data_IF_609675893115
#
_entry.id   IF_609675893115
#
_cell.length_a   1.000
_cell.length_b   1.000
_cell.length_c   1.000
_cell.angle_alpha   90.00
_cell.angle_beta   90.00
_cell.angle_gamma   90.00
#
_symmetry.space_group_name_H-M   'P 1'
#
loop_
_entity.id
_entity.type
_entity.pdbx_description
1 polymer ?
#
# COMPACT_ATOMS: atom_id res chain seq x y z
N UNK A 1 10.44 6.32 -4.73
CA UNK A 1 8.89 6.28 -4.89
C UNK A 1 9.17 6.64 -6.46
N UNK A 2 7.98 5.40 -7.29
CA UNK A 2 7.76 5.87 -8.77
C UNK A 2 6.20 6.19 -8.80
N UNK A 3 5.83 7.25 -9.80
CA UNK A 3 4.60 7.45 -9.89
C UNK A 3 3.95 6.93 -11.25
N UNK A 4 2.70 6.19 -11.10
CA UNK A 4 2.57 5.12 -11.94
C UNK A 4 0.93 5.26 -12.25
N UNK A 5 0.94 5.82 -13.54
CA UNK A 5 -0.81 5.79 -13.98
C UNK A 5 -1.08 4.85 -14.36
N UNK A 6 -1.03 3.86 -14.56
CA UNK A 6 -1.40 2.55 -15.02
C UNK A 6 -1.96 1.40 -13.67
N UNK A 7 -1.71 1.46 -13.00
CA UNK A 7 -1.70 0.86 -11.57
C UNK A 7 -2.72 1.82 -10.53
N UNK A 8 -3.70 0.84 -10.00
CA UNK A 8 -4.57 1.07 -8.99
C UNK A 8 -4.04 1.36 -7.45
N UNK A 9 -3.36 0.59 -7.57
CA UNK A 9 -2.59 0.06 -6.13
C UNK A 9 -1.58 0.79 -5.60
N UNK A 10 -1.39 1.63 -4.76
CA UNK A 10 -0.30 2.42 -4.18
C UNK A 10 0.26 1.56 -3.40
N UNK A 11 1.70 1.62 -3.00
CA UNK A 11 2.16 0.82 -1.81
C UNK A 11 3.19 1.64 -1.74
N UNK A 12 4.48 1.59 -0.27
CA UNK A 12 5.11 1.93 0.01
C UNK A 12 5.87 0.66 0.68
N UNK A 13 7.28 1.13 1.06
CA UNK A 13 8.03 0.08 1.90
C UNK A 13 7.86 0.18 3.94
N UNK A 14 7.13 -0.99 4.28
CA UNK A 14 7.27 -0.81 5.98
C UNK A 14 8.14 -1.79 6.46
N UNK A 15 8.96 -2.81 5.96
CA UNK A 15 9.14 -2.94 6.86
C UNK A 15 11.16 -3.47 6.08
N UNK A 16 11.88 -3.27 6.83
CA UNK A 16 13.25 -3.05 6.82
C UNK A 16 14.08 -3.61 5.20
N UNK A 17 14.41 -2.92 4.24
CA UNK A 17 15.37 -3.17 3.48
C UNK A 17 16.11 -1.97 3.47
N UNK A 18 17.41 -2.58 3.31
CA UNK A 18 19.27 -1.73 3.60
C UNK A 18 19.30 -0.44 2.55
N UNK A 19 20.16 0.29 3.42
CA UNK A 19 20.55 1.29 2.52
C UNK A 19 20.44 1.52 0.95
N UNK A 20 19.83 2.08 0.36
CA UNK A 20 20.01 3.55 0.20
C UNK A 20 18.55 4.17 0.63
N UNK A 21 17.87 3.03 0.49
CA UNK A 21 16.10 3.56 0.76
C UNK A 21 15.28 3.62 2.13
N UNK A 22 14.51 4.40 2.24
CA UNK A 22 14.07 4.91 3.28
C UNK A 22 13.10 4.20 3.55
N UNK A 23 12.43 3.25 4.40
CA UNK A 23 11.28 2.68 4.87
C UNK A 23 10.34 3.74 5.92
N UNK A 24 9.23 3.80 5.84
CA UNK A 24 8.48 4.35 6.43
C UNK A 24 8.89 3.95 7.71
N UNK A 25 8.52 4.41 8.79
CA UNK A 25 8.40 3.87 10.36
C UNK A 25 6.87 4.62 10.69
N UNK A 26 6.21 3.20 11.06
CA UNK A 26 4.77 3.49 11.51
C UNK A 26 4.85 3.80 12.89
N UNK A 27 5.52 3.62 13.57
CA UNK A 27 5.60 4.16 14.84
C UNK A 27 5.77 5.74 15.01
N UNK A 28 6.30 6.32 14.14
CA UNK A 28 6.04 7.69 14.30
C UNK A 28 5.44 8.13 13.08
N UNK A 29 4.15 7.75 12.81
CA UNK A 29 3.05 8.84 12.56
C UNK A 29 2.30 8.30 13.50
N UNK A 30 1.22 9.59 13.78
CA UNK A 30 -0.03 9.56 14.32
C UNK A 30 -1.20 9.25 14.26
N UNK A 31 -1.04 9.16 12.35
CA UNK A 31 -2.40 8.88 11.70
C UNK A 31 -2.33 8.03 10.93
N UNK A 32 -1.61 7.07 10.84
CA UNK A 32 -1.04 5.65 10.40
C UNK A 32 -2.25 4.74 11.03
N UNK A 33 -3.03 3.73 10.29
CA UNK A 33 -3.68 3.03 11.27
C UNK A 33 -3.40 1.54 9.84
N UNK A 34 -3.45 0.44 10.23
CA UNK A 34 -4.01 -1.11 10.17
C UNK A 34 -4.90 -1.40 9.47
N UNK A 35 -5.17 -1.82 8.24
CA UNK A 35 -7.07 -1.70 7.77
C UNK A 35 -7.24 -3.23 8.64
N UNK A 36 -8.33 -3.22 9.27
CA UNK A 36 -9.02 -4.66 9.28
C UNK A 36 -9.31 -5.49 8.50
N UNK A 37 -9.62 -6.90 8.54
CA UNK A 37 -10.17 -7.44 7.30
C UNK A 37 -11.45 -7.18 7.78
N UNK A 38 -12.36 -6.36 8.46
CA UNK A 38 -13.97 -6.14 8.11
C UNK A 38 -14.15 -4.83 7.26
N UNK A 39 -13.12 -4.39 6.93
CA UNK A 39 -13.49 -3.06 6.28
C UNK A 39 -13.61 -3.34 4.53
N UNK A 40 -14.71 -2.98 4.09
CA UNK A 40 -14.88 -3.37 2.98
C UNK A 40 -14.35 -3.50 1.70
N UNK A 41 -13.05 -2.80 1.49
CA UNK A 41 -11.92 -3.34 0.35
C UNK A 41 -11.49 -4.64 0.64
N UNK A 42 -11.52 -5.36 2.06
CA UNK A 42 -10.44 -6.56 1.85
C UNK A 42 -12.00 -7.65 1.66
N UNK A 43 -13.04 -7.29 1.50
CA UNK A 43 -13.98 -8.38 0.93
C UNK A 43 -13.83 -8.16 -0.84
N UNK A 44 -13.31 -8.73 -1.03
CA UNK A 44 -13.84 -8.39 -2.66
C UNK A 44 -14.88 -9.22 -3.39
N UNK A 45 -15.59 -7.92 -3.85
CA UNK A 45 -17.07 -7.60 -3.86
C UNK A 45 -17.61 -8.19 -5.55
N UNK A 46 -16.84 -8.22 -6.38
CA UNK A 46 -16.66 -8.74 -7.69
C UNK A 46 -15.41 -9.17 -8.64
N UNK A 47 -15.24 -10.29 -9.22
CA UNK A 47 -14.16 -10.55 -9.55
C UNK A 47 -13.66 -10.07 -10.85
N UNK A 48 -13.88 -8.60 -11.06
CA UNK A 48 -13.77 -8.27 -12.55
C UNK A 48 -12.29 -6.89 -11.83
N UNK A 49 -11.43 -7.29 -11.61
CA UNK A 49 -10.08 -6.43 -11.28
C UNK A 49 -9.98 -5.68 -10.21
N UNK A 50 -10.40 -6.47 -9.13
CA UNK A 50 -10.19 -5.80 -7.64
C UNK A 50 -8.82 -6.60 -7.18
N UNK A 51 -8.49 -5.45 -6.70
CA UNK A 51 -6.91 -5.98 -5.54
C UNK A 51 -7.23 -7.17 -4.80
N UNK A 52 -6.40 -8.14 -5.11
CA UNK A 52 -6.41 -9.17 -4.66
C UNK A 52 -5.67 -8.77 -2.88
N UNK A 53 -7.10 -9.13 -2.45
CA UNK A 53 -7.08 -9.05 -0.88
C UNK A 53 -7.27 -9.86 -0.29
N UNK A 54 -6.83 -10.62 0.77
CA UNK A 54 -7.51 -11.24 1.98
C UNK A 54 -7.07 -11.11 3.20
N UNK A 55 -7.58 -11.95 4.40
CA UNK A 55 -7.65 -11.86 5.72
C UNK A 55 -6.84 -12.53 6.43
N UNK A 56 -5.83 -11.97 7.20
CA UNK A 56 -4.54 -12.34 7.31
C UNK A 56 -4.99 -13.11 8.84
N UNK A 57 -4.03 -13.74 9.30
CA UNK A 57 -4.32 -14.59 10.47
C UNK A 57 -4.50 -13.44 11.98
N UNK A 58 -3.91 -12.49 12.01
CA UNK A 58 -4.32 -11.47 12.81
C UNK A 58 -5.64 -10.53 12.25
N UNK A 59 -6.42 -11.09 11.37
CA UNK A 59 -7.76 -9.94 11.45
C UNK A 59 -7.35 -8.88 9.88
N UNK A 60 -6.33 -8.46 9.95
CA UNK A 60 -5.34 -7.29 8.84
C UNK A 60 -6.48 -8.09 7.61
N UNK A 61 -5.78 -6.86 6.57
CA UNK A 61 -6.59 -6.85 5.40
C UNK A 61 -5.13 -6.87 4.75
N UNK A 62 -4.64 -8.02 3.98
CA UNK A 62 -3.43 -8.38 3.37
C UNK A 62 -3.65 -8.43 2.06
N UNK A 63 -2.74 -7.70 1.52
CA UNK A 63 -2.65 -8.14 0.04
C UNK A 63 -1.29 -8.39 -1.05
N UNK A 64 -1.08 -8.86 -1.78
CA UNK A 64 -0.39 -9.32 -2.67
C UNK A 64 -0.54 -9.25 -3.69
N UNK A 65 0.73 -8.33 -4.60
CA UNK A 65 0.03 -7.71 -6.00
C UNK A 65 1.34 -7.90 -6.90
N UNK A 66 0.93 -8.15 -7.94
CA UNK A 66 2.15 -8.02 -9.55
C UNK A 66 1.60 -7.40 -10.32
N UNK A 67 2.52 -6.41 -10.19
CA UNK A 67 2.62 -5.20 -11.33
C UNK A 67 3.03 -5.90 -13.04
N UNK A 68 2.00 -4.98 -13.90
CA UNK A 68 2.44 -5.51 -15.31
C UNK A 68 4.23 -5.84 -16.01
N UNK A 69 4.87 -4.87 -15.26
CA UNK A 69 6.24 -5.11 -15.12
C UNK A 69 7.27 -5.78 -14.61
N UNK A 70 5.90 -6.67 -13.75
CA UNK A 70 7.09 -8.17 -12.77
C UNK A 70 7.12 -7.93 -11.54
N UNK A 71 6.84 -6.55 -10.99
CA UNK A 71 6.76 -5.79 -9.92
C UNK A 71 6.33 -6.46 -8.86
N UNK A 72 6.74 -7.36 -7.81
CA UNK A 72 6.11 -7.43 -6.95
C UNK A 72 6.15 -7.15 -5.44
N UNK A 73 4.76 -6.66 -5.11
CA UNK A 73 4.65 -5.91 -3.55
C UNK A 73 3.51 -6.93 -3.00
N UNK A 74 4.09 -7.38 -1.63
CA UNK A 74 3.09 -8.35 -0.01
C UNK A 74 3.15 -7.13 0.69
N UNK A 75 1.95 -7.27 1.52
CA UNK A 75 1.75 -6.61 3.03
C UNK A 75 0.57 -6.39 3.11
N UNK A 76 0.01 -5.53 4.52
CA UNK A 76 -1.38 -5.15 4.69
C UNK A 76 -1.06 -3.63 4.69
N UNK A 77 -2.63 -4.15 4.11
CA UNK A 77 -3.21 -2.58 3.43
C UNK A 77 -3.15 -1.64 4.91
N UNK A 78 -3.02 -0.52 4.65
CA UNK A 78 -2.79 0.53 5.87
C UNK A 78 -3.88 2.23 5.10
N UNK A 79 -4.03 2.63 6.36
CA UNK A 79 -4.62 3.96 5.91
C UNK A 79 -3.09 5.00 6.66
N UNK A 80 -3.13 6.01 5.71
CA UNK A 80 -2.30 7.09 6.31
C UNK A 80 -2.58 8.21 5.13
N UNK A 81 -1.78 9.21 4.90
CA UNK A 81 -1.82 10.62 4.63
C UNK A 81 -0.06 10.69 3.96
N UNK A 82 0.02 10.93 2.42
CA UNK A 82 0.81 11.77 1.90
C UNK A 82 0.80 13.32 1.94
N UNK A 83 2.40 13.34 2.25
CA UNK A 83 2.65 15.16 2.02
C UNK A 83 3.55 15.30 1.19
N UNK A 84 3.40 15.79 0.37
CA UNK A 84 3.68 16.20 -0.95
C UNK A 84 4.87 18.02 -0.05
N UNK A 85 4.28 18.35 0.32
CA UNK A 85 4.96 19.88 0.51
C UNK A 85 4.47 20.29 2.23
N UNK A 86 5.00 21.13 2.64
CA UNK A 86 4.27 21.67 3.89
C UNK A 86 3.45 22.04 4.30
N UNK A 87 2.65 22.35 3.00
CA UNK A 87 1.33 22.96 2.75
C UNK A 87 0.45 22.15 1.73
N UNK A 88 0.86 20.83 1.39
CA UNK A 88 -0.05 20.28 0.49
C UNK A 88 0.15 18.86 0.67
N UNK A 89 -0.68 18.13 1.60
CA UNK A 89 -1.14 16.76 2.08
C UNK A 89 -2.76 16.52 1.44
N UNK A 90 -2.61 15.33 1.47
CA UNK A 90 -3.87 13.84 1.17
C UNK A 90 -4.81 14.46 2.42
N UNK A 91 -5.57 13.84 2.12
CA UNK A 91 -6.89 13.03 3.46
C UNK A 91 -5.86 11.72 3.61
N UNK A 92 -6.35 10.80 4.24
CA UNK A 92 -5.81 9.91 4.50
C UNK A 92 -6.46 8.69 3.49
N UNK A 93 -5.71 7.87 3.11
CA UNK A 93 -5.24 6.89 1.86
C UNK A 93 -5.47 6.16 2.24
N UNK A 94 -6.30 5.08 1.64
CA UNK A 94 -5.84 3.53 1.98
C UNK A 94 -4.23 3.25 0.74
N UNK A 95 -3.59 2.81 1.20
CA UNK A 95 -2.32 2.19 0.43
C UNK A 95 -1.80 0.64 1.43
N UNK A 96 -0.66 -0.23 0.44
CA UNK A 96 0.03 -1.54 0.57
C UNK A 96 1.03 -0.59 1.70
N UNK A 97 1.22 -1.43 2.64
CA UNK A 97 2.43 -1.58 3.45
C UNK A 97 2.93 -2.80 3.46
N UNK A 98 4.08 -2.53 2.60
CA UNK A 98 4.51 -3.92 2.02
C UNK A 98 6.03 -3.84 3.13
N UNK A 99 5.64 -5.27 3.26
CA UNK A 99 6.55 -6.29 4.07
C UNK A 99 7.79 -7.12 3.38
N UNK A 100 7.21 -7.19 1.88
CA UNK A 100 8.03 -8.05 0.66
C UNK A 100 7.66 -7.88 -0.55
N UNK A 101 9.01 -7.08 -1.17
CA UNK A 101 8.38 -6.58 -3.15
C UNK A 101 9.99 -6.56 -3.31
N UNK A 102 9.66 -6.46 -4.58
CA UNK A 102 10.92 -6.51 -5.24
C UNK A 102 11.73 -5.24 -5.96
N UNK A 103 10.70 -3.91 -5.66
CA UNK A 103 11.70 -2.97 -6.32
C UNK A 103 11.48 -2.04 -4.43
N UNK A 104 12.95 -1.42 -4.63
CA UNK A 104 12.83 -0.83 -3.43
C UNK A 104 12.19 0.43 -3.03
N UNK A 105 11.62 0.66 -4.23
CA UNK A 105 11.21 2.46 -4.26
C UNK A 105 9.82 2.51 -3.93
N UNK A 106 8.71 1.86 -3.73
CA UNK A 106 7.07 1.98 -3.57
C UNK A 106 6.80 2.32 -4.91
N UNK A 107 5.06 2.15 -5.25
CA UNK A 107 4.57 2.55 -6.32
C UNK A 107 3.61 3.60 -5.73
N UNK A 108 3.07 4.76 -6.12
CA UNK A 108 1.79 5.77 -6.31
C UNK A 108 1.57 5.31 -7.41
N UNK A 109 0.44 4.76 -7.49
CA UNK A 109 -0.88 4.10 -8.30
C UNK A 109 -1.58 5.42 -8.54
N UNK A 110 -2.29 6.10 -9.75
CA UNK A 110 -3.09 6.84 -10.28
C UNK A 110 -4.02 6.19 -10.51
N UNK A 111 -4.58 4.86 -11.11
CA UNK A 111 -5.56 4.95 -12.17
C UNK A 111 -6.48 4.75 -11.27
N UNK A 112 -7.91 5.30 -11.60
CA UNK A 112 -9.14 5.33 -10.80
C UNK A 112 -10.23 4.29 -11.32
N UNK A 113 -9.48 3.02 -11.69
CA UNK A 113 -10.85 2.12 -12.15
C UNK A 113 -11.17 2.07 -13.61
#
# INVERSE_FOLDING_TARGET
>A
MVLDTGSQLSWIQCHKKQPPTASFDPSLSSTFSILPCTHPLCKPRIPDFTLPTSCDQNRLCHYSYFYADGTYAEGNLVREKFTFSRSVSTPPLILGCATESTDPRGILGMNLG
#
